data_IF_066054818007
#
_entry.id   IF_066054818007
#
_cell.length_a   1.000
_cell.length_b   1.000
_cell.length_c   1.000
_cell.angle_alpha   90.00
_cell.angle_beta   90.00
_cell.angle_gamma   90.00
#
_symmetry.space_group_name_H-M   'P 1'
#
loop_
_entity.id
_entity.type
_entity.pdbx_description
1 polymer ?
#
# COMPACT_ATOMS: atom_id res chain seq x y z
N UNK A 1 30.29 -48.95 24.55
CA UNK A 1 29.03 -49.81 24.90
C UNK A 1 28.06 -49.11 25.87
N UNK A 2 26.66 -49.24 25.22
CA UNK A 2 25.37 -48.90 25.64
C UNK A 2 25.71 -48.58 27.43
N UNK A 3 25.04 -47.02 27.61
CA UNK A 3 24.31 -46.72 29.08
C UNK A 3 23.14 -47.37 29.20
N UNK A 4 22.60 -48.20 29.66
CA UNK A 4 20.91 -48.24 30.25
C UNK A 4 20.49 -47.63 31.46
N UNK A 5 19.12 -47.41 31.58
CA UNK A 5 18.75 -46.94 32.73
C UNK A 5 17.62 -47.44 32.98
N UNK A 6 17.46 -48.43 33.98
CA UNK A 6 16.75 -49.05 34.54
C UNK A 6 15.49 -48.28 35.55
N UNK A 7 14.10 -48.45 34.96
CA UNK A 7 13.11 -47.84 35.57
C UNK A 7 12.35 -49.13 36.37
N UNK A 8 12.68 -48.66 37.55
CA UNK A 8 11.46 -49.92 38.41
C UNK A 8 9.95 -49.60 38.70
N UNK A 9 9.35 -50.59 37.87
CA UNK A 9 8.58 -50.99 38.02
C UNK A 9 7.77 -51.22 39.73
N UNK A 10 6.86 -50.36 40.14
CA UNK A 10 6.52 -51.10 41.30
C UNK A 10 4.94 -50.79 40.97
N UNK A 11 3.75 -51.87 40.67
CA UNK A 11 2.89 -51.75 40.60
C UNK A 11 1.41 -51.77 41.55
N UNK A 12 0.57 -51.01 41.50
CA UNK A 12 -0.72 -51.54 42.20
C UNK A 12 -2.11 -50.45 41.47
N UNK A 13 -2.74 -51.50 40.70
CA UNK A 13 -4.22 -51.35 40.44
C UNK A 13 -4.89 -50.63 41.80
N UNK A 14 -5.88 -49.93 41.68
CA UNK A 14 -7.17 -49.95 42.00
C UNK A 14 -8.49 -48.56 40.97
N UNK A 15 -8.75 -49.49 40.54
CA UNK A 15 -10.44 -49.27 39.97
C UNK A 15 -11.34 -48.39 40.99
N UNK A 16 -11.51 -47.00 40.79
CA UNK A 16 -12.79 -46.31 41.21
C UNK A 16 -13.12 -44.86 40.27
N UNK A 17 -14.07 -45.14 39.84
CA UNK A 17 -14.80 -44.24 39.11
C UNK A 17 -15.27 -42.94 39.76
N UNK A 18 -15.02 -41.77 39.95
CA UNK A 18 -16.27 -40.86 40.34
C UNK A 18 -17.11 -40.00 39.56
N UNK A 19 -18.39 -40.55 39.00
CA UNK A 19 -19.77 -40.15 39.09
C UNK A 19 -19.78 -38.36 39.58
N UNK A 20 -20.37 -37.79 38.75
CA UNK A 20 -21.17 -36.24 38.95
C UNK A 20 -20.19 -34.62 39.24
N UNK A 21 -20.78 -34.42 38.12
CA UNK A 21 -20.94 -32.80 38.26
C UNK A 21 -19.54 -31.75 38.93
N UNK A 22 -19.10 -31.15 37.57
CA UNK A 22 -18.78 -29.97 37.95
C UNK A 22 -19.07 -29.03 36.87
N UNK A 23 -20.12 -28.51 36.89
CA UNK A 23 -20.70 -27.35 35.71
C UNK A 23 -18.88 -26.38 36.07
N UNK A 24 -18.52 -26.56 34.81
CA UNK A 24 -17.19 -25.35 34.86
C UNK A 24 -18.04 -24.37 34.55
N UNK A 25 -17.36 -23.41 35.58
CA UNK A 25 -17.70 -21.73 35.25
C UNK A 25 -16.61 -21.46 34.22
N UNK A 26 -17.50 -21.03 32.95
CA UNK A 26 -16.42 -20.47 31.81
C UNK A 26 -16.42 -19.13 32.57
N UNK A 27 -14.90 -19.05 32.73
CA UNK A 27 -14.15 -17.85 32.95
C UNK A 27 -13.88 -17.33 31.41
N UNK A 28 -14.95 -15.93 32.03
CA UNK A 28 -14.69 -15.04 30.64
C UNK A 28 -13.42 -15.36 29.68
N UNK A 29 -12.64 -15.86 28.66
CA UNK A 29 -11.69 -15.95 27.87
C UNK A 29 -11.48 -14.73 28.30
N UNK A 30 -10.21 -14.25 28.59
CA UNK A 30 -9.08 -13.08 28.61
C UNK A 30 -9.25 -12.82 26.92
N UNK A 31 -9.86 -11.11 27.15
CA UNK A 31 -9.79 -10.86 25.52
C UNK A 31 -8.32 -11.07 24.94
N UNK A 32 -8.37 -11.51 23.76
CA UNK A 32 -7.16 -11.79 22.91
C UNK A 32 -6.66 -10.70 22.52
N UNK A 33 -5.23 -10.39 22.99
CA UNK A 33 -4.57 -8.99 22.97
C UNK A 33 -4.15 -8.91 21.46
N UNK A 34 -4.78 -7.66 21.18
CA UNK A 34 -4.21 -7.61 19.46
C UNK A 34 -3.41 -7.04 19.51
N UNK A 35 -2.31 -7.05 17.92
CA UNK A 35 -1.16 -6.76 18.02
C UNK A 35 -1.42 -5.07 18.41
N UNK A 36 -2.52 -4.37 17.71
CA UNK A 36 -2.87 -3.22 17.76
C UNK A 36 -2.87 -2.71 18.98
N UNK A 37 -3.68 -3.33 20.00
CA UNK A 37 -4.00 -2.67 20.83
C UNK A 37 -2.43 -2.86 21.86
N UNK A 38 -1.35 -3.48 21.79
CA UNK A 38 -0.35 -3.88 22.05
C UNK A 38 1.12 -2.69 21.64
N UNK A 39 0.57 -2.28 20.25
CA UNK A 39 1.94 -1.89 20.11
C UNK A 39 1.16 0.50 20.17
N UNK A 40 2.27 0.46 20.64
CA UNK A 40 3.13 1.74 21.36
C UNK A 40 3.38 2.35 19.92
N UNK A 41 2.93 3.56 19.71
CA UNK A 41 3.66 4.16 18.60
C UNK A 41 4.36 5.49 19.14
N UNK A 42 5.49 6.05 19.20
CA UNK A 42 6.37 6.99 19.69
C UNK A 42 6.13 8.27 19.07
N UNK A 43 6.13 9.26 20.15
CA UNK A 43 5.43 10.78 20.12
C UNK A 43 5.71 11.12 18.98
N UNK A 44 6.89 11.46 18.64
CA UNK A 44 7.48 11.65 17.13
C UNK A 44 7.55 11.01 15.55
N UNK A 45 6.58 9.36 15.74
CA UNK A 45 6.56 8.77 14.52
C UNK A 45 4.71 8.93 14.51
N UNK A 46 4.08 9.79 15.46
CA UNK A 46 2.52 10.01 15.49
C UNK A 46 2.63 9.95 13.95
N UNK A 47 1.39 9.78 13.52
CA UNK A 47 0.89 10.09 11.89
C UNK A 47 0.36 11.24 11.89
N UNK A 48 0.80 12.09 10.79
CA UNK A 48 0.75 13.38 10.47
C UNK A 48 0.11 13.53 9.04
N UNK A 49 -0.99 14.42 8.63
CA UNK A 49 -1.33 14.80 7.89
C UNK A 49 -0.63 15.84 7.12
N UNK A 50 -0.40 15.85 5.50
CA UNK A 50 0.47 16.97 5.03
C UNK A 50 -0.60 17.22 3.72
N UNK A 51 -0.44 18.41 3.39
CA UNK A 51 -0.98 19.17 2.44
C UNK A 51 -0.66 19.00 1.08
N UNK A 52 -1.39 19.01 -0.15
CA UNK A 52 -0.83 18.88 -1.50
C UNK A 52 0.11 20.34 -2.08
N UNK A 53 -0.19 21.20 -0.98
CA UNK A 53 0.01 22.89 -1.42
C UNK A 53 1.55 22.46 -0.68
N UNK A 54 1.63 22.11 0.90
CA UNK A 54 2.98 21.88 1.33
C UNK A 54 3.84 21.49 0.48
N UNK A 55 3.51 19.95 0.25
CA UNK A 55 4.80 18.83 -0.37
C UNK A 55 4.64 19.99 -1.71
N UNK A 56 4.28 20.20 -2.75
CA UNK A 56 4.41 20.42 -4.00
C UNK A 56 5.11 22.00 -3.91
N UNK A 57 5.34 22.92 -2.98
CA UNK A 57 6.05 24.34 -2.31
C UNK A 57 7.62 23.76 -2.51
N UNK A 58 7.60 22.33 -2.38
CA UNK A 58 9.01 22.26 -2.19
C UNK A 58 9.65 21.56 -3.21
N UNK A 59 8.80 21.65 -4.63
CA UNK A 59 9.13 20.99 -5.44
C UNK A 59 9.53 22.03 -6.90
N UNK A 60 9.15 23.11 -6.16
CA UNK A 60 9.59 24.68 -6.98
C UNK A 60 10.46 24.79 -7.32
N UNK A 61 11.05 24.97 -9.18
CA UNK A 61 12.01 25.52 -9.02
C UNK A 61 13.02 24.09 -9.01
N UNK A 62 12.74 23.23 -8.83
CA UNK A 62 13.46 21.63 -8.61
C UNK A 62 13.45 20.79 -10.18
N UNK A 63 14.57 20.75 -10.52
CA UNK A 63 15.09 19.67 -12.18
C UNK A 63 14.79 18.26 -11.07
N UNK A 64 13.49 17.48 -11.65
CA UNK A 64 13.46 16.38 -11.27
C UNK A 64 14.13 15.18 -12.58
N UNK A 65 15.29 14.14 -12.24
CA UNK A 65 15.67 13.42 -13.16
C UNK A 65 15.10 12.00 -13.35
N UNK A 66 14.55 11.54 -13.80
CA UNK A 66 13.88 9.85 -13.86
C UNK A 66 14.19 9.12 -14.47
N UNK A 67 13.70 8.13 -14.75
CA UNK A 67 13.83 6.78 -15.57
C UNK A 67 12.44 6.12 -15.86
N UNK A 68 12.77 5.23 -16.71
CA UNK A 68 11.21 4.52 -17.27
C UNK A 68 11.88 2.76 -16.94
N UNK A 69 11.25 2.11 -16.39
CA UNK A 69 11.00 0.93 -16.10
C UNK A 69 9.71 0.43 -16.66
N UNK A 70 9.94 -0.64 -17.47
CA UNK A 70 8.63 -2.11 -17.70
C UNK A 70 8.67 -3.10 -16.69
N UNK A 71 7.43 -3.19 -16.42
CA UNK A 71 6.61 -4.17 -15.63
C UNK A 71 7.05 -5.68 -16.24
N UNK A 72 6.86 -6.99 -15.65
CA UNK A 72 7.03 -7.99 -16.65
C UNK A 72 5.58 -8.12 -17.06
N UNK A 73 4.82 -7.56 -16.97
CA UNK A 73 3.40 -7.60 -17.72
C UNK A 73 3.26 -6.42 -18.58
N UNK A 74 4.44 -5.53 -19.22
CA UNK A 74 5.14 -4.45 -20.14
C UNK A 74 4.05 -3.47 -19.53
N UNK A 75 3.78 -3.30 -18.43
CA UNK A 75 3.50 -1.63 -18.23
C UNK A 75 4.69 -0.93 -17.67
N UNK A 76 4.83 0.53 -18.98
CA UNK A 76 5.31 1.68 -18.44
C UNK A 76 4.97 1.92 -16.96
N UNK A 77 6.34 2.38 -15.77
CA UNK A 77 6.16 3.17 -15.20
C UNK A 77 7.34 3.73 -14.81
N UNK A 78 7.46 5.67 -14.14
CA UNK A 78 8.45 6.19 -14.06
C UNK A 78 8.94 6.02 -13.03
N UNK A 79 10.26 6.59 -12.48
CA UNK A 79 10.98 6.23 -11.07
C UNK A 79 12.27 7.48 -11.20
N UNK A 80 12.07 8.54 -10.37
CA UNK A 80 12.66 9.70 -10.15
C UNK A 80 13.91 9.01 -9.65
N UNK A 81 15.27 9.53 -9.93
CA UNK A 81 16.22 8.60 -9.95
C UNK A 81 17.01 8.90 -8.33
N UNK A 82 17.41 7.99 -8.22
CA UNK A 82 17.91 8.26 -6.43
C UNK A 82 19.20 9.31 -6.31
N UNK A 83 19.80 9.32 -7.18
CA UNK A 83 21.04 10.47 -7.19
C UNK A 83 20.75 11.54 -7.30
N UNK A 84 19.42 11.90 -8.24
CA UNK A 84 18.69 13.07 -8.01
C UNK A 84 18.06 13.80 -6.41
N UNK A 85 17.33 12.34 -6.20
CA UNK A 85 16.81 12.90 -4.30
C UNK A 85 18.01 13.11 -3.77
N UNK A 86 19.19 12.51 -3.87
CA UNK A 86 20.80 12.90 -2.97
C UNK A 86 20.97 14.37 -3.55
N UNK A 87 20.99 14.82 -5.09
CA UNK A 87 21.33 16.17 -5.10
C UNK A 87 20.30 17.46 -4.36
N UNK A 88 19.10 17.55 -4.76
CA UNK A 88 18.44 17.86 -3.70
C UNK A 88 18.44 18.12 -2.36
N UNK A 89 18.63 16.68 -1.81
CA UNK A 89 18.96 17.06 -0.35
C UNK A 89 20.26 17.37 0.11
N UNK A 90 20.93 17.65 -0.54
CA UNK A 90 22.59 18.10 -0.58
C UNK A 90 23.07 19.85 -0.47
N UNK A 91 21.57 20.16 -1.63
CA UNK A 91 21.34 21.70 -1.75
C UNK A 91 20.28 22.28 -1.29
N UNK A 92 19.62 21.99 -0.59
CA UNK A 92 18.20 22.36 0.67
C UNK A 92 19.55 22.69 1.47
N UNK A 93 19.55 23.94 2.47
CA UNK A 93 19.53 24.81 3.42
C UNK A 93 19.82 23.41 4.69
N UNK A 94 20.97 23.26 5.28
CA UNK A 94 21.79 22.65 6.12
C UNK A 94 20.87 22.92 7.57
N UNK A 95 19.60 21.94 7.82
CA UNK A 95 19.13 21.63 8.74
C UNK A 95 19.14 20.46 9.83
N UNK A 96 19.59 20.19 11.06
CA UNK A 96 19.88 19.21 11.43
C UNK A 96 19.20 17.70 11.23
N UNK A 97 18.06 17.35 10.87
CA UNK A 97 16.90 16.71 10.06
C UNK A 97 17.76 16.68 8.81
N UNK A 98 18.15 17.76 7.77
CA UNK A 98 18.66 17.36 6.75
C UNK A 98 20.28 16.44 6.67
N UNK A 99 20.94 16.56 7.98
CA UNK A 99 22.24 15.73 8.20
C UNK A 99 21.85 14.33 8.37
N UNK A 100 20.52 13.91 8.93
CA UNK A 100 19.90 12.68 9.45
C UNK A 100 19.52 12.30 7.83
N UNK A 101 19.20 13.14 6.98
CA UNK A 101 18.40 12.15 5.67
C UNK A 101 19.49 12.10 4.73
N UNK A 102 20.41 13.05 4.96
CA UNK A 102 22.05 13.03 4.07
C UNK A 102 22.93 11.67 4.44
N UNK A 103 22.78 11.22 5.95
CA UNK A 103 23.54 10.31 6.22
C UNK A 103 22.83 8.91 5.86
N UNK A 104 21.49 8.98 6.09
CA UNK A 104 21.04 8.09 5.91
C UNK A 104 20.96 7.63 4.25
N UNK A 105 20.91 8.77 3.37
CA UNK A 105 20.93 8.32 1.49
C UNK A 105 22.48 7.86 1.22
N UNK A 106 23.31 8.39 2.38
CA UNK A 106 24.77 7.81 1.78
C UNK A 106 25.33 6.82 2.47
N UNK A 107 24.69 5.96 3.39
CA UNK A 107 25.24 4.55 4.12
C UNK A 107 24.99 3.45 3.61
N UNK A 108 24.23 3.19 2.20
CA UNK A 108 23.68 2.53 1.41
C UNK A 108 24.41 0.62 1.46
N UNK A 109 25.89 1.02 2.18
CA UNK A 109 26.76 -0.57 2.38
C UNK A 109 26.42 -1.52 3.69
N UNK A 110 25.08 -0.94 4.50
CA UNK A 110 24.91 -1.67 5.44
C UNK A 110 23.76 -2.28 5.96
N UNK A 111 23.13 -3.21 5.71
CA UNK A 111 22.24 -3.67 6.15
C UNK A 111 20.56 -2.88 5.56
N UNK A 112 19.95 -3.50 4.71
CA UNK A 112 18.97 -3.05 4.09
C UNK A 112 17.72 -2.72 4.85
N UNK A 113 17.72 -3.02 6.33
CA UNK A 113 16.82 -3.41 7.20
C UNK A 113 17.29 -3.17 8.65
N UNK A 114 17.03 -1.72 8.69
CA UNK A 114 17.53 -1.76 10.39
C UNK A 114 16.01 -0.67 11.22
N UNK A 115 15.76 -1.79 12.58
CA UNK A 115 14.74 -1.38 13.16
C UNK A 115 14.82 0.11 13.52
N UNK A 116 13.49 0.70 13.41
CA UNK A 116 13.20 2.35 13.77
C UNK A 116 13.94 3.04 12.57
N UNK A 117 14.35 2.63 11.28
CA UNK A 117 15.29 3.66 10.08
C UNK A 117 14.75 2.65 9.06
N UNK A 118 14.09 3.33 8.48
CA UNK A 118 12.91 2.95 7.19
C UNK A 118 13.81 3.32 6.15
N UNK A 119 14.36 2.48 5.15
CA UNK A 119 15.09 3.36 4.28
C UNK A 119 14.66 2.38 2.76
N UNK A 120 13.93 1.81 2.87
CA UNK A 120 12.88 1.57 1.45
C UNK A 120 12.25 2.03 0.95
N UNK A 121 11.58 3.38 1.57
CA UNK A 121 11.21 4.15 0.74
C UNK A 121 11.75 4.86 -0.73
N UNK A 122 12.78 5.02 -0.36
CA UNK A 122 13.15 6.02 -1.48
C UNK A 122 13.68 4.90 -3.06
N UNK A 123 13.84 3.53 -2.93
CA UNK A 123 14.15 2.47 -3.39
C UNK A 123 12.60 1.97 -4.11
N UNK A 124 12.58 1.42 -5.00
CA UNK A 124 11.28 0.52 -5.55
C UNK A 124 11.49 -0.62 -5.39
N UNK A 125 10.58 -1.46 -4.50
CA UNK A 125 10.92 -3.00 -5.05
C UNK A 125 10.00 -4.01 -5.79
N UNK A 126 10.43 -5.33 -6.03
CA UNK A 126 9.93 -5.72 -7.10
C UNK A 126 8.07 -6.15 -6.54
N UNK A 127 7.84 -5.82 -6.01
CA UNK A 127 6.70 -6.32 -5.36
C UNK A 127 5.37 -5.03 -5.68
N UNK A 128 6.60 -3.80 -5.96
CA UNK A 128 5.57 -2.93 -6.67
C UNK A 128 5.35 -2.93 -7.71
N UNK A 129 5.99 -3.77 -8.95
CA UNK A 129 5.68 -3.92 -10.15
C UNK A 129 4.78 -4.74 -10.66
N UNK A 130 4.75 -5.75 -9.55
CA UNK A 130 3.36 -7.08 -9.63
C UNK A 130 2.12 -6.26 -9.49
N UNK A 131 2.16 -5.47 -8.30
CA UNK A 131 0.53 -4.68 -8.15
C UNK A 131 0.31 -3.98 -9.18
N UNK A 132 1.20 -3.24 -9.88
CA UNK A 132 1.22 -2.31 -11.33
C UNK A 132 0.35 -3.43 -12.19
N UNK A 133 1.13 -4.62 -12.56
CA UNK A 133 0.21 -5.75 -12.99
C UNK A 133 -1.00 -6.55 -13.12
N UNK A 134 -1.09 -6.14 -11.63
CA UNK A 134 -2.38 -6.25 -11.28
C UNK A 134 -3.09 -5.82 -11.64
N UNK A 135 -3.32 -4.09 -11.17
CA UNK A 135 -3.75 -3.50 -11.55
C UNK A 135 -4.03 -3.21 -12.71
N UNK A 136 -3.35 -3.51 -13.79
CA UNK A 136 -3.66 -3.26 -15.24
C UNK A 136 -4.99 -4.69 -15.61
N UNK A 137 -4.46 -5.52 -15.15
CA UNK A 137 -5.28 -6.74 -15.34
C UNK A 137 -6.76 -6.30 -14.83
N UNK A 138 -7.00 -5.64 -13.64
CA UNK A 138 -7.97 -5.03 -13.59
C UNK A 138 -8.53 -3.90 -13.89
N UNK A 139 -7.94 -2.70 -14.41
CA UNK A 139 -8.42 -1.99 -15.86
C UNK A 139 -8.86 -2.72 -16.88
N UNK A 140 -8.40 -3.38 -17.69
CA UNK A 140 -8.27 -4.40 -19.00
C UNK A 140 -9.89 -5.36 -18.34
N UNK A 141 -9.53 -5.65 -17.94
CA UNK A 141 -11.13 -6.45 -17.61
C UNK A 141 -12.14 -5.66 -17.29
N UNK A 142 -12.33 -4.57 -16.78
CA UNK A 142 -13.67 -3.32 -16.08
C UNK A 142 -14.19 -2.97 -17.95
N UNK A 143 -12.80 -2.57 -18.98
CA UNK A 143 -13.35 -2.14 -20.08
C UNK A 143 -13.68 -3.27 -20.92
N UNK A 144 -13.01 -5.08 -20.74
CA UNK A 144 -13.78 -5.70 -21.49
C UNK A 144 -15.56 -5.66 -21.04
N UNK A 145 -15.67 -5.49 -19.83
CA UNK A 145 -17.35 -6.00 -19.22
C UNK A 145 -17.96 -4.56 -19.78
N UNK A 146 -17.71 -3.58 -19.92
CA UNK A 146 -18.65 -2.67 -20.15
C UNK A 146 -18.66 -2.65 -21.73
N UNK A 147 -17.89 -2.99 -22.58
CA UNK A 147 -18.47 -3.57 -24.00
C UNK A 147 -19.02 -4.51 -24.33
N UNK A 148 -18.95 -5.61 -23.58
CA UNK A 148 -20.17 -6.61 -24.03
C UNK A 148 -21.46 -6.37 -23.60
N UNK A 149 -21.82 -5.60 -23.03
CA UNK A 149 -22.91 -4.97 -21.99
C UNK A 149 -23.60 -3.96 -22.74
N UNK A 150 -22.49 -2.99 -23.76
CA UNK A 150 -23.06 -2.21 -24.53
C UNK A 150 -23.70 -2.91 -25.98
N UNK A 151 -23.73 -4.60 -26.21
CA UNK A 151 -23.95 -4.83 -27.94
C UNK A 151 -25.58 -5.97 -27.68
N UNK A 152 -25.75 -6.29 -26.14
CA UNK A 152 -27.00 -7.29 -26.12
C UNK A 152 -28.17 -6.48 -25.14
N UNK A 153 -28.57 -5.10 -25.66
CA UNK A 153 -29.97 -4.83 -24.27
C UNK A 153 -30.85 -5.09 -24.72
N UNK A 154 -31.86 -6.07 -24.86
CA UNK A 154 -33.02 -6.00 -25.35
C UNK A 154 -33.38 -7.12 -24.06
N UNK A 155 -33.61 -6.82 -23.06
CA UNK A 155 -34.85 -7.72 -21.93
C UNK A 155 -34.46 -8.54 -21.29
N UNK A 156 -34.33 -7.97 -19.81
CA UNK A 156 -34.87 -8.55 -18.76
C UNK A 156 -34.06 -9.47 -17.67
N UNK A 157 -33.61 -9.13 -17.01
CA UNK A 157 -34.02 -10.27 -15.55
C UNK A 157 -32.97 -10.94 -14.77
N UNK A 158 -33.07 -10.64 -13.46
CA UNK A 158 -32.36 -11.52 -12.51
C UNK A 158 -31.57 -12.74 -12.71
N UNK A 159 -30.34 -11.93 -12.48
CA UNK A 159 -29.16 -13.11 -11.57
C UNK A 159 -28.06 -12.24 -11.02
N UNK A 160 -28.36 -12.40 -9.54
CA UNK A 160 -26.72 -12.28 -8.40
C UNK A 160 -25.48 -13.06 -9.33
N UNK A 161 -25.02 -12.12 -10.03
CA UNK A 161 -23.94 -12.56 -11.00
C UNK A 161 -23.08 -11.68 -9.47
N UNK A 162 -22.40 -12.29 -9.25
CA UNK A 162 -20.91 -12.31 -8.12
C UNK A 162 -19.73 -11.54 -8.99
N UNK A 163 -20.19 -10.29 -9.04
CA UNK A 163 -19.15 -9.57 -9.99
C UNK A 163 -17.41 -9.21 -9.26
N UNK A 164 -17.06 -10.73 -9.31
CA UNK A 164 -15.52 -10.55 -9.30
C UNK A 164 -14.92 -9.10 -9.77
N UNK A 165 -14.30 -8.37 -8.43
CA UNK A 165 -13.79 -7.34 -8.47
C UNK A 165 -14.09 -5.93 -9.59
N UNK A 166 -15.01 -5.01 -9.27
CA UNK A 166 -15.74 -4.13 -10.03
C UNK A 166 -13.82 -3.29 -10.09
N UNK A 167 -14.48 -2.48 -11.70
CA UNK A 167 -13.08 -1.75 -11.67
C UNK A 167 -12.58 -0.80 -10.67
N UNK A 168 -11.14 -0.23 -10.66
CA UNK A 168 -10.17 0.49 -9.66
C UNK A 168 -10.31 1.70 -9.68
N UNK A 169 -11.33 2.33 -11.16
CA UNK A 169 -11.62 3.96 -10.85
C UNK A 169 -12.93 4.30 -10.39
N UNK A 170 -12.85 5.36 -9.24
CA UNK A 170 -13.89 5.07 -8.83
C UNK A 170 -13.94 5.23 -7.31
N UNK A 171 -13.25 4.35 -6.75
CA UNK A 171 -12.59 4.25 -5.56
C UNK A 171 -11.74 4.84 -5.16
N UNK A 172 -12.01 4.88 -3.08
CA UNK A 172 -10.83 5.62 -2.40
C UNK A 172 -9.78 4.48 -2.04
N UNK A 173 -8.70 4.86 -2.65
CA UNK A 173 -7.10 3.79 -2.40
C UNK A 173 -6.60 4.12 -1.40
N UNK A 174 -5.80 3.44 -0.68
CA UNK A 174 -5.03 3.14 0.17
C UNK A 174 -3.76 2.44 0.16
N UNK A 175 -2.50 3.22 -0.32
CA UNK A 175 -1.22 2.76 -0.39
C UNK A 175 -0.65 3.12 0.82
N UNK A 176 -0.71 1.68 1.23
CA UNK A 176 0.24 1.71 2.59
C UNK A 176 1.35 0.97 2.39
N UNK A 177 2.71 1.79 3.17
CA UNK A 177 4.20 2.09 2.99
C UNK A 177 4.40 1.99 1.29
N UNK A 178 3.70 3.39 0.65
CA UNK A 178 3.62 3.60 -0.77
C UNK A 178 5.11 3.85 -1.39
N UNK A 179 6.27 4.14 -0.05
CA UNK A 179 7.41 4.77 -1.07
C UNK A 179 7.41 5.15 -2.34
N UNK A 180 7.74 4.53 -3.63
CA UNK A 180 8.35 5.37 -4.57
C UNK A 180 6.46 5.23 -5.63
N UNK A 181 5.66 4.79 -4.91
CA UNK A 181 4.31 5.27 -4.71
C UNK A 181 3.96 4.49 -6.53
N UNK A 182 4.30 3.81 -7.17
CA UNK A 182 4.46 3.03 -8.68
C UNK A 182 2.96 2.44 -8.88
N UNK A 183 2.10 1.87 -7.43
CA UNK A 183 1.02 1.42 -8.18
C UNK A 183 0.32 2.86 -7.90
N UNK A 184 -0.07 3.39 -7.17
CA UNK A 184 -0.74 5.20 -7.51
C UNK A 184 -0.60 6.02 -8.47
N UNK A 185 0.91 6.04 -9.47
CA UNK A 185 1.76 6.54 -10.11
C UNK A 185 1.02 5.76 -11.33
N UNK A 186 1.28 4.74 -11.57
CA UNK A 186 0.48 3.79 -12.50
C UNK A 186 -1.24 3.87 -12.57
N UNK A 187 -2.06 3.93 -12.15
CA UNK A 187 -3.26 4.53 -11.79
C UNK A 187 -3.25 5.78 -12.06
N UNK A 188 -2.74 6.64 -11.70
CA UNK A 188 -3.14 8.33 -11.83
C UNK A 188 -2.56 8.44 -13.25
N UNK A 189 -1.60 7.94 -14.32
CA UNK A 189 -1.31 7.31 -15.28
C UNK A 189 -2.40 7.52 -16.08
N UNK A 190 -3.11 5.88 -16.02
CA UNK A 190 -4.07 4.80 -16.78
C UNK A 190 -5.42 6.01 -16.68
N UNK A 191 -5.73 6.51 -15.17
CA UNK A 191 -6.94 7.61 -15.32
C UNK A 191 -6.77 8.75 -16.55
N UNK A 192 -5.53 9.35 -16.60
CA UNK A 192 -5.35 10.26 -17.83
C UNK A 192 -5.37 9.67 -19.34
N UNK A 193 -4.78 8.46 -19.63
CA UNK A 193 -4.63 8.36 -20.61
C UNK A 193 -6.11 7.11 -21.43
N UNK A 194 -6.60 6.57 -19.92
CA UNK A 194 -8.10 6.60 -20.54
C UNK A 194 -9.35 7.69 -20.25
N UNK A 195 -9.07 9.27 -20.32
CA UNK A 195 -9.91 10.54 -20.14
C UNK A 195 -10.94 9.59 -18.88
N UNK A 196 -11.09 9.02 -17.52
CA UNK A 196 -11.72 8.55 -16.67
C UNK A 196 -11.85 10.03 -15.91
N UNK A 197 -13.10 10.37 -15.65
CA UNK A 197 -13.68 11.27 -14.78
C UNK A 197 -14.37 10.89 -13.40
N UNK A 198 -14.26 9.47 -12.86
CA UNK A 198 -14.87 9.18 -12.07
C UNK A 198 -13.95 9.85 -11.06
N UNK A 199 -14.47 9.95 -9.71
CA UNK A 199 -13.81 10.53 -8.58
C UNK A 199 -13.19 9.72 -7.88
N UNK A 200 -12.03 9.92 -7.60
CA UNK A 200 -10.65 8.64 -6.89
C UNK A 200 -10.43 9.83 -6.04
N UNK A 201 -9.76 9.12 -4.87
CA UNK A 201 -9.33 9.32 -3.45
C UNK A 201 -7.67 8.61 -3.51
N UNK A 202 -6.70 9.19 -3.78
CA UNK A 202 -5.53 8.31 -3.54
C UNK A 202 -4.89 8.80 -2.11
N UNK A 203 -5.02 7.92 -0.42
CA UNK A 203 -4.41 8.22 0.05
C UNK A 203 -2.93 7.53 0.28
N UNK A 204 -1.64 8.45 0.35
CA UNK A 204 -0.33 7.68 0.27
C UNK A 204 -0.28 8.09 1.88
N UNK A 205 0.40 6.54 2.08
CA UNK A 205 1.24 6.55 3.74
C UNK A 205 2.65 5.86 3.34
N UNK A 206 3.56 6.84 4.05
CA UNK A 206 4.98 6.02 4.39
C UNK A 206 5.22 6.29 5.69
N UNK A 207 5.80 5.83 6.01
CA UNK A 207 6.67 5.92 7.28
C UNK A 207 7.29 7.35 7.54
N UNK A 208 8.26 7.58 6.43
CA UNK A 208 9.20 9.12 6.46
C UNK A 208 8.21 9.81 5.33
N UNK A 209 8.44 11.14 6.27
CA UNK A 209 7.89 12.38 5.51
C UNK A 209 8.10 12.70 4.57
N UNK A 210 10.28 12.90 4.25
CA UNK A 210 10.83 13.01 3.28
C UNK A 210 10.63 12.11 1.67
N UNK A 211 10.65 10.88 2.13
CA UNK A 211 9.98 9.69 1.17
C UNK A 211 8.82 10.72 0.43
N UNK A 212 7.49 11.17 0.93
CA UNK A 212 6.16 11.47 0.47
C UNK A 212 6.63 12.80 -0.59
N UNK A 213 7.55 14.11 0.19
CA UNK A 213 8.05 15.05 -0.49
C UNK A 213 8.84 14.44 -1.52
N UNK A 214 9.82 13.84 -1.36
CA UNK A 214 10.86 13.85 -2.34
C UNK A 214 10.61 12.44 -3.39
N UNK A 215 9.86 11.80 -3.20
CA UNK A 215 9.85 10.52 -4.12
C UNK A 215 8.51 10.26 -4.62
N UNK A 216 7.51 10.08 -3.63
CA UNK A 216 5.89 9.76 -3.71
C UNK A 216 5.46 10.87 -4.59
N UNK A 217 5.44 12.05 -4.43
CA UNK A 217 4.92 12.85 -5.22
C UNK A 217 5.32 13.41 -6.83
N UNK A 218 6.91 13.41 -6.39
CA UNK A 218 7.36 13.49 -7.18
C UNK A 218 7.33 12.92 -9.12
N UNK A 219 7.14 11.00 -8.38
CA UNK A 219 6.47 10.34 -9.25
C UNK A 219 5.35 10.62 -9.86
N UNK A 220 4.36 10.64 -8.87
CA UNK A 220 3.05 11.09 -9.45
C UNK A 220 2.44 12.05 -10.67
N UNK A 221 3.71 13.09 -10.33
CA UNK A 221 4.23 14.63 -10.71
C UNK A 221 4.49 13.89 -12.58
N UNK A 222 5.58 13.10 -12.41
CA UNK A 222 6.20 12.61 -13.63
C UNK A 222 5.27 11.46 -14.02
N UNK A 223 4.21 10.50 -13.71
CA UNK A 223 3.34 10.20 -14.78
C UNK A 223 2.45 10.99 -15.18
N UNK A 224 1.90 11.61 -14.46
CA UNK A 224 1.32 13.13 -15.03
C UNK A 224 1.71 13.44 -16.42
N UNK A 225 2.49 14.11 -15.97
CA UNK A 225 3.64 14.63 -16.99
C UNK A 225 4.02 14.22 -18.34
N UNK A 226 4.27 12.39 -18.23
CA UNK A 226 3.99 11.68 -19.33
C UNK A 226 2.72 11.64 -20.32
N UNK A 227 1.82 12.02 -19.57
CA UNK A 227 0.35 11.92 -20.18
C UNK A 227 -0.05 13.61 -21.16
N UNK A 228 1.12 14.45 -21.08
CA UNK A 228 0.71 15.82 -21.36
C UNK A 228 1.32 15.74 -22.85
N UNK A 229 0.64 16.28 -23.85
CA UNK A 229 1.43 16.73 -25.84
C UNK A 229 2.89 17.24 -25.09
N UNK A 230 3.59 16.67 -25.92
CA UNK A 230 5.22 17.80 -25.89
C UNK A 230 5.28 19.09 -25.70
N UNK A 231 4.16 19.66 -26.83
CA UNK A 231 4.51 21.28 -26.81
C UNK A 231 3.71 21.78 -25.95
N UNK A 232 2.83 21.22 -24.77
CA UNK A 232 2.43 21.46 -23.87
C UNK A 232 3.02 21.31 -22.65
N UNK A 233 3.94 20.07 -22.53
CA UNK A 233 5.14 20.02 -21.60
C UNK A 233 6.31 21.19 -21.43
N UNK A 234 6.55 21.10 -22.52
CA UNK A 234 7.46 22.03 -22.92
C UNK A 234 7.20 23.53 -22.58
N UNK A 235 5.85 23.97 -22.64
CA UNK A 235 5.70 25.25 -22.09
C UNK A 235 5.02 25.55 -20.91
N UNK A 236 4.89 24.48 -19.86
CA UNK A 236 4.90 24.30 -18.54
C UNK A 236 6.04 24.05 -17.69
N UNK A 237 7.21 23.30 -18.75
CA UNK A 237 8.63 23.18 -17.89
C UNK A 237 9.85 24.21 -18.47
N UNK A 238 9.27 24.93 -19.71
CA UNK A 238 10.41 26.13 -19.67
C UNK A 238 10.04 27.29 -18.76
N UNK A 239 11.14 28.29 -19.51
CA UNK A 239 11.20 29.74 -18.61
C UNK A 239 12.56 30.34 -19.63
N UNK A 240 12.85 31.65 -19.22
CA UNK A 240 13.59 32.04 -20.15
C UNK A 240 15.05 31.90 -19.92
N UNK A 241 15.24 31.17 -18.17
CA UNK A 241 16.53 30.78 -17.59
C UNK A 241 16.76 29.09 -18.12
N UNK A 242 15.44 28.18 -18.41
CA UNK A 242 15.16 26.81 -18.05
C UNK A 242 15.28 26.25 -19.64
N UNK A 243 15.54 26.97 -20.72
CA UNK A 243 15.07 26.55 -22.52
C UNK A 243 15.48 25.00 -22.60
N UNK A 244 16.25 24.55 -21.55
CA UNK A 244 16.35 23.14 -22.49
C UNK A 244 16.39 21.92 -21.26
N UNK A 245 16.01 20.73 -21.32
CA UNK A 245 16.27 19.70 -20.62
C UNK A 245 15.86 18.29 -21.16
N UNK A 246 16.83 17.19 -20.51
CA UNK A 246 16.57 15.90 -21.68
C UNK A 246 15.31 15.42 -21.65
N UNK A 247 15.12 14.22 -22.46
CA UNK A 247 13.54 13.65 -22.40
C UNK A 247 13.55 12.91 -21.00
N UNK A 248 14.30 12.70 -19.90
CA UNK A 248 14.97 12.38 -18.91
C UNK A 248 14.54 13.26 -17.52
N UNK A 249 14.34 14.38 -18.12
CA UNK A 249 13.74 15.77 -17.34
C UNK A 249 12.68 16.15 -17.07
N UNK A 250 12.29 16.68 -15.93
CA UNK A 250 11.33 17.62 -15.83
C UNK A 250 11.30 19.06 -14.82
N UNK A 251 11.63 20.07 -15.34
CA UNK A 251 11.75 21.18 -14.52
C UNK A 251 10.55 21.65 -14.00
N UNK A 252 10.29 21.57 -12.41
CA UNK A 252 9.37 21.85 -11.91
C UNK A 252 8.63 23.58 -11.77
N UNK A 253 8.66 23.98 -12.62
CA UNK A 253 7.70 25.59 -12.82
C UNK A 253 6.64 25.83 -11.43
N UNK A 254 6.37 26.66 -11.32
CA UNK A 254 5.21 27.60 -11.12
C UNK A 254 3.88 27.41 -12.11
N UNK A 255 4.25 27.40 -13.22
CA UNK A 255 3.16 27.13 -14.33
C UNK A 255 3.20 25.27 -14.23
N UNK A 256 3.86 24.97 -14.03
CA UNK A 256 3.77 23.04 -13.99
C UNK A 256 2.74 22.72 -13.02
N UNK A 257 2.79 23.28 -11.76
CA UNK A 257 2.27 23.05 -10.49
C UNK A 257 0.89 23.20 -11.13
N UNK A 258 0.50 24.56 -10.96
CA UNK A 258 -0.93 25.23 -11.41
C UNK A 258 -1.54 24.39 -12.43
N UNK A 259 -1.11 24.20 -13.74
CA UNK A 259 -1.31 23.16 -14.54
C UNK A 259 -1.95 21.33 -13.65
N UNK A 260 -1.05 20.87 -12.84
CA UNK A 260 -1.10 20.15 -12.37
C UNK A 260 -2.40 19.88 -11.29
N UNK A 261 -2.24 20.32 -10.31
CA UNK A 261 -3.30 20.43 -9.38
C UNK A 261 -4.56 20.92 -9.76
N UNK A 262 -4.80 21.61 -10.92
CA UNK A 262 -6.12 22.16 -11.97
C UNK A 262 -6.47 20.65 -12.95
N UNK A 263 -5.40 20.03 -13.20
CA UNK A 263 -5.26 18.83 -13.97
C UNK A 263 -6.21 17.90 -13.21
N UNK A 264 -5.64 17.35 -11.74
CA UNK A 264 -6.44 16.74 -10.39
C UNK A 264 -7.85 16.85 -10.48
N UNK A 265 -7.55 18.17 -9.83
CA UNK A 265 -9.77 18.65 -9.80
C UNK A 265 -10.62 18.60 -11.51
N UNK A 266 -10.20 18.65 -12.31
CA UNK A 266 -10.80 18.36 -13.73
C UNK A 266 -10.48 16.89 -13.99
N UNK A 267 -10.01 15.99 -13.63
CA UNK A 267 -10.44 14.20 -13.25
C UNK A 267 -10.68 13.85 -12.36
N UNK A 268 -11.25 14.39 -10.94
CA UNK A 268 -11.87 14.19 -9.89
C UNK A 268 -10.75 13.29 -9.11
N UNK A 269 -9.43 13.69 -8.77
CA UNK A 269 -8.41 13.33 -8.09
C UNK A 269 -8.22 13.63 -6.83
N UNK A 270 -8.22 13.62 -5.48
CA UNK A 270 -7.59 14.16 -4.42
C UNK A 270 -6.40 12.75 -4.04
N UNK A 271 -5.54 13.86 -3.44
CA UNK A 271 -4.38 13.30 -3.45
C UNK A 271 -3.88 13.81 -1.49
N UNK A 272 -4.12 12.52 -0.92
CA UNK A 272 -4.38 12.19 0.55
C UNK A 272 -2.64 11.81 1.02
N UNK A 273 -2.09 12.58 2.11
CA UNK A 273 -0.42 12.06 2.15
C UNK A 273 -0.61 12.01 3.54
N UNK A 274 -0.06 10.82 4.43
CA UNK A 274 0.07 10.60 5.80
C UNK A 274 1.51 10.04 5.85
N UNK A 275 2.62 11.01 6.99
CA UNK A 275 3.40 10.07 7.10
C UNK A 275 3.56 9.86 8.75
N UNK A 276 4.41 8.76 9.35
CA UNK A 276 4.83 8.32 10.39
C UNK A 276 4.25 6.74 10.27
N UNK A 277 4.01 6.49 11.49
CA UNK A 277 3.53 5.10 11.81
C UNK A 277 2.24 4.38 11.56
N UNK A 278 2.17 3.58 11.08
CA UNK A 278 1.11 2.31 11.21
C UNK A 278 0.19 2.35 12.61
N UNK A 279 -1.00 2.01 13.08
CA UNK A 279 -1.27 1.53 14.17
C UNK A 279 -2.84 2.12 14.27
N UNK A 280 -3.09 2.22 15.71
CA UNK A 280 -4.51 2.58 15.71
C UNK A 280 -5.17 4.37 15.39
N UNK A 281 -3.96 5.06 15.91
CA UNK A 281 -4.46 6.50 15.04
C UNK A 281 -4.20 7.17 14.08
N UNK A 282 -3.37 5.81 13.35
CA UNK A 282 -2.98 5.67 11.54
C UNK A 282 -4.91 5.71 11.27
N UNK A 283 -5.09 4.44 11.21
CA UNK A 283 -6.45 3.53 10.99
C UNK A 283 -7.13 5.18 11.29
N UNK A 284 -8.10 5.52 12.34
CA UNK A 284 -8.55 6.92 12.42
C UNK A 284 -8.50 7.93 12.07
N UNK A 285 -7.10 8.39 11.07
CA UNK A 285 -7.32 9.55 10.42
C UNK A 285 -7.20 8.78 8.98
N UNK A 286 -6.80 7.45 8.33
CA UNK A 286 -7.35 6.76 6.96
C UNK A 286 -9.07 6.69 6.83
N UNK A 287 -9.75 6.06 8.13
CA UNK A 287 -11.15 6.34 8.31
C UNK A 287 -12.09 7.47 8.03
N UNK A 288 -11.48 8.79 7.80
CA UNK A 288 -11.87 9.78 7.60
C UNK A 288 -12.26 9.91 6.12
N UNK A 289 -11.03 9.38 5.06
CA UNK A 289 -11.30 9.21 3.68
C UNK A 289 -12.55 8.42 3.22
N UNK A 290 -12.62 7.27 4.48
CA UNK A 290 -13.42 5.95 3.67
C UNK A 290 -12.12 5.15 2.44
N UNK A 291 -12.26 3.90 2.77
CA UNK A 291 -11.33 3.24 1.85
C UNK A 291 -12.11 1.97 1.88
N UNK A 292 -12.55 1.85 0.31
CA UNK A 292 -12.85 0.99 -0.92
C UNK A 292 -11.62 -0.32 -0.93
N UNK A 293 -10.32 0.41 -1.17
CA UNK A 293 -9.29 -0.80 -1.96
C UNK A 293 -7.89 -0.60 -1.04
N UNK A 294 -6.82 -1.38 -0.64
CA UNK A 294 -5.70 -1.04 0.44
C UNK A 294 -5.21 -1.60 -0.74
N UNK A 295 -3.72 -0.95 -1.33
CA UNK A 295 -2.65 -1.59 -1.54
C UNK A 295 -1.87 -1.59 -0.85
N UNK A 296 -0.78 -2.29 -0.53
CA UNK A 296 0.20 -3.09 0.40
C UNK A 296 1.70 -3.86 -0.03
N UNK A 297 2.79 -3.32 -0.35
CA UNK A 297 4.40 -3.79 -1.03
C UNK A 297 5.02 -4.04 0.02
N UNK A 298 5.79 -5.23 -0.06
CA UNK A 298 6.58 -5.48 0.73
C UNK A 298 6.63 -4.80 2.53
N UNK A 299 5.46 -4.72 2.69
CA UNK A 299 5.60 -4.10 3.91
C UNK A 299 5.24 -5.06 5.47
N UNK A 300 4.99 -6.48 4.96
CA UNK A 300 5.22 -7.16 6.15
C UNK A 300 6.74 -7.77 6.17
N UNK A 301 7.71 -7.91 5.86
CA UNK A 301 8.86 -8.03 6.05
C UNK A 301 9.53 -8.57 7.52
N UNK A 302 8.53 -7.97 8.54
CA UNK A 302 9.40 -8.47 10.33
C UNK A 302 7.48 -8.74 10.58
N UNK A 303 8.21 -10.07 11.65
CA UNK A 303 7.34 -10.39 12.55
C UNK A 303 6.75 -9.70 13.77
N UNK A 304 7.03 -8.47 13.68
CA UNK A 304 6.80 -6.92 13.99
C UNK A 304 5.47 -6.52 13.71
N UNK A 305 5.84 -6.16 12.32
CA UNK A 305 5.04 -5.55 11.63
C UNK A 305 3.65 -6.18 11.05
N UNK A 306 3.59 -7.23 10.30
CA UNK A 306 3.24 -8.43 9.95
C UNK A 306 1.80 -8.11 10.50
N UNK A 307 1.16 -8.31 11.64
CA UNK A 307 0.25 -8.59 12.68
C UNK A 307 -0.12 -6.87 12.39
N UNK A 308 0.45 -6.09 12.58
CA UNK A 308 0.22 -4.78 12.47
C UNK A 308 -0.58 -4.65 11.29
N UNK A 309 0.03 -4.61 10.20
CA UNK A 309 -0.62 -4.61 8.81
C UNK A 309 -1.41 -5.11 8.81
N UNK A 310 -2.06 -6.83 9.21
CA UNK A 310 -2.89 -7.67 8.93
C UNK A 310 -4.21 -6.83 9.48
N UNK A 311 -3.81 -6.67 11.13
CA UNK A 311 -4.92 -6.08 12.06
C UNK A 311 -5.78 -4.37 11.30
N UNK A 312 -4.70 -4.15 10.90
CA UNK A 312 -5.07 -2.30 9.77
C UNK A 312 -5.80 -3.04 8.87
N UNK A 313 -5.81 -3.38 8.10
CA UNK A 313 -6.64 -3.71 6.71
C UNK A 313 -7.98 -3.96 7.15
N UNK A 314 -7.97 -5.25 8.17
CA UNK A 314 -9.34 -5.91 9.05
C UNK A 314 -10.16 -4.94 9.59
N UNK A 315 -9.37 -3.52 10.33
CA UNK A 315 -9.82 -2.70 11.34
C UNK A 315 -10.42 -1.80 10.27
N UNK A 316 -9.71 -1.04 9.04
CA UNK A 316 -9.92 -0.35 8.62
C UNK A 316 -11.56 -0.35 7.63
N UNK A 317 -11.13 -1.79 6.88
CA UNK A 317 -12.63 -2.45 5.96
C UNK A 317 -13.89 -2.78 7.69
N UNK A 318 -14.01 -3.23 8.12
CA UNK A 318 -14.65 -3.73 9.22
C UNK A 318 -15.57 -2.32 9.49
N UNK A 319 -14.48 -1.16 10.10
CA UNK A 319 -15.24 0.01 10.00
C UNK A 319 -16.05 0.87 9.08
N UNK A 320 -15.42 0.95 7.69
CA UNK A 320 -16.27 1.12 6.51
C UNK A 320 -17.17 0.30 6.23
N UNK A 321 -17.58 -0.58 6.50
CA UNK A 321 -19.24 -1.56 6.05
C UNK A 321 -19.91 -0.94 7.50
N UNK A 322 -19.48 -1.09 8.83
CA UNK A 322 -20.50 -0.54 9.68
C UNK A 322 -20.71 0.94 9.47
N UNK A 323 -20.56 1.80 8.75
CA UNK A 323 -21.04 3.17 8.20
C UNK A 323 -21.63 2.88 7.14
N UNK A 324 -21.79 1.92 6.69
CA UNK A 324 -22.06 1.89 5.39
C UNK A 324 -23.76 0.94 5.34
N UNK A 325 -23.69 0.15 6.48
CA UNK A 325 -25.34 -0.59 7.10
C UNK A 325 -26.12 0.67 7.67
N UNK A 326 -25.60 1.58 7.39
CA UNK A 326 -26.81 2.69 8.31
C UNK A 326 -27.22 3.32 7.03
N UNK A 327 -27.00 3.56 5.89
CA UNK A 327 -27.43 4.37 4.90
C UNK A 327 -27.38 4.23 3.54
N UNK A 328 -27.31 2.93 2.58
CA UNK A 328 -27.74 2.33 1.76
C UNK A 328 -27.93 0.82 1.41
N UNK A 329 -28.63 0.49 0.49
CA UNK A 329 -29.02 -0.91 0.45
C UNK A 329 -27.34 -1.57 -0.74
N UNK A 330 -27.09 -0.90 -1.00
CA UNK A 330 -25.66 -1.75 -2.15
C UNK A 330 -24.63 -1.56 -1.04
N UNK A 331 -24.33 -2.89 -0.50
CA UNK A 331 -22.85 -3.35 -0.11
C UNK A 331 -21.70 -3.13 -0.81
N UNK A 332 -20.48 -2.07 -0.42
CA UNK A 332 -19.90 -2.08 -1.01
C UNK A 332 -18.73 -3.35 -0.68
N UNK A 333 -17.84 -3.92 -1.59
CA UNK A 333 -17.01 -4.87 -1.71
C UNK A 333 -15.70 -3.91 -0.80
N UNK A 334 -15.24 -4.59 -0.40
CA UNK A 334 -13.35 -4.07 -0.15
C UNK A 334 -12.53 -4.94 -0.08
N UNK A 335 -11.59 -4.92 -0.55
CA UNK A 335 -10.40 -5.56 -1.51
C UNK A 335 -9.33 -5.09 -0.88
N UNK A 336 -8.27 -5.64 -0.22
CA UNK A 336 -7.01 -5.01 -0.15
C UNK A 336 -5.95 -6.37 -1.27
N UNK A 337 -4.64 -5.54 -1.45
CA UNK A 337 -3.63 -6.40 -2.54
C UNK A 337 -2.77 -5.96 -1.38
N UNK A 338 -1.67 -7.17 -0.97
CA UNK A 338 -0.94 -7.58 -0.61
C UNK A 338 0.07 -8.24 -1.22
N UNK A 339 1.29 -7.53 -2.03
CA UNK A 339 2.25 -7.74 -2.15
C UNK A 339 3.69 -8.43 -1.75
N UNK A 340 3.86 -9.01 -1.18
CA UNK A 340 5.33 -9.75 -0.61
C UNK A 340 6.11 -10.66 -1.74
N UNK A 341 7.61 -10.87 -0.90
CA UNK A 341 8.20 -11.91 -1.14
C UNK A 341 8.13 -13.04 -0.12
N UNK A 342 8.22 -14.25 -0.43
CA UNK A 342 7.78 -15.20 -0.13
C UNK A 342 8.38 -15.83 1.23
N UNK A 343 9.57 -14.96 1.79
CA UNK A 343 10.42 -15.07 3.13
C UNK A 343 11.38 -13.95 2.94
N UNK A 344 11.61 -13.44 4.28
CA UNK A 344 12.85 -11.97 4.22
C UNK A 344 13.59 -12.64 5.10
N UNK A 345 14.91 -13.17 4.81
CA UNK A 345 15.90 -13.52 5.23
C UNK A 345 16.49 -12.66 6.42
N UNK A 346 17.01 -12.90 7.33
CA UNK A 346 17.23 -11.81 8.46
C UNK A 346 16.59 -10.91 9.25
N UNK A 347 15.16 -10.25 8.56
CA UNK A 347 14.45 -9.92 9.44
C UNK A 347 13.39 -10.76 9.72
N UNK A 348 12.47 -11.97 8.85
CA UNK A 348 12.43 -13.27 9.98
C UNK A 348 10.73 -13.19 8.77
N UNK A 349 10.00 -12.07 8.33
CA UNK A 349 9.08 -12.61 8.19
C UNK A 349 8.61 -13.25 6.83
N UNK A 350 7.06 -13.63 6.88
CA UNK A 350 6.96 -14.29 5.79
C UNK A 350 5.74 -14.14 4.94
N UNK A 351 5.23 -14.60 3.69
CA UNK A 351 4.28 -14.59 3.48
C UNK A 351 3.15 -15.88 3.99
N UNK A 352 3.81 -16.98 4.17
CA UNK A 352 3.07 -18.19 5.06
C UNK A 352 2.56 -17.74 7.11
N UNK A 353 3.79 -17.00 7.51
CA UNK A 353 3.41 -16.06 8.67
C UNK A 353 2.22 -15.28 8.82
N UNK A 354 2.21 -14.47 7.60
CA UNK A 354 1.23 -13.60 6.96
C UNK A 354 0.08 -14.15 7.16
N UNK A 355 -0.32 -15.38 6.49
CA UNK A 355 -1.70 -15.75 6.00
C UNK A 355 -1.96 -16.49 7.09
N UNK A 356 -1.11 -17.22 8.12
CA UNK A 356 -1.45 -17.77 9.19
C UNK A 356 -1.88 -16.78 10.72
N UNK A 357 -1.51 -15.62 10.37
CA UNK A 357 -1.93 -15.13 11.24
C UNK A 357 -3.71 -14.24 10.75
N UNK A 358 -4.14 -14.50 9.50
CA UNK A 358 -4.99 -13.21 9.29
C UNK A 358 -5.90 -14.94 8.92
N UNK A 359 -5.07 -16.18 8.84
CA UNK A 359 -6.56 -17.27 8.84
C UNK A 359 -7.02 -17.33 10.55
N UNK A 360 -6.29 -17.25 11.70
CA UNK A 360 -6.22 -17.29 12.94
C UNK A 360 -7.06 -16.01 13.37
N UNK A 361 -7.17 -14.77 12.69
CA UNK A 361 -7.84 -13.18 13.15
C UNK A 361 -9.39 -14.16 12.68
N UNK A 362 -9.40 -14.75 11.22
CA UNK A 362 -10.87 -14.81 10.60
C UNK A 362 -11.27 -16.27 11.82
N UNK A 363 -10.92 -16.63 12.11
CA UNK A 363 -11.03 -18.00 13.10
C UNK A 363 -11.50 -17.71 14.46
N UNK A 364 -11.16 -16.71 15.09
CA UNK A 364 -11.40 -15.72 16.59
C UNK A 364 -12.57 -15.24 16.42
N UNK A 365 -13.01 -14.28 15.07
CA UNK A 365 -13.49 -12.92 14.91
C UNK A 365 -14.90 -13.63 14.09
N UNK A 366 -14.53 -14.78 13.88
CA UNK A 366 -15.33 -15.27 12.60
C UNK A 366 -16.22 -14.09 11.72
N UNK A 367 -15.08 -13.35 11.10
CA UNK A 367 -15.37 -12.20 10.38
C UNK A 367 -15.08 -13.29 8.82
N UNK A 368 -16.15 -12.56 8.17
CA UNK A 368 -16.74 -12.74 6.48
C UNK A 368 -15.61 -12.73 5.66
N UNK A 369 -14.66 -13.18 5.14
CA UNK A 369 -13.49 -12.30 4.95
C UNK A 369 -12.62 -13.65 3.59
N UNK A 370 -12.39 -13.12 2.74
CA UNK A 370 -11.89 -14.28 1.48
C UNK A 370 -10.58 -13.68 1.63
N UNK A 371 -9.63 -14.56 1.59
CA UNK A 371 -7.93 -14.55 1.58
C UNK A 371 -7.74 -15.71 0.35
N UNK A 372 -7.31 -15.27 -0.40
CA UNK A 372 -6.47 -15.66 -1.64
C UNK A 372 -5.06 -15.55 -2.17
N UNK A 373 -3.91 -15.81 -2.09
CA UNK A 373 -2.99 -15.97 -2.48
C UNK A 373 -2.01 -16.05 -3.67
N UNK A 374 -1.47 -15.78 -4.57
CA UNK A 374 -1.17 -16.24 -5.83
C UNK A 374 0.20 -15.91 -5.80
N UNK A 375 0.94 -17.04 -6.06
CA UNK A 375 2.51 -16.99 -6.46
C UNK A 375 2.81 -16.47 -8.07
N UNK A 376 3.87 -15.79 -7.88
CA UNK A 376 4.37 -15.07 -9.28
C UNK A 376 5.62 -16.14 -9.45
N UNK A 377 5.96 -16.57 -10.35
CA UNK A 377 6.71 -17.63 -10.74
C UNK A 377 8.20 -16.71 -11.97
N UNK A 378 7.88 -15.83 -11.88
CA UNK A 378 8.65 -14.99 -12.80
C UNK A 378 10.49 -14.59 -12.23
N UNK A 379 10.20 -14.84 -10.92
CA UNK A 379 11.60 -13.83 -10.02
C UNK A 379 12.63 -15.25 -9.68
N UNK A 380 13.93 -15.07 -9.19
CA UNK A 380 14.86 -15.57 -8.43
C UNK A 380 14.02 -15.99 -7.49
N UNK A 381 13.99 -14.46 -6.44
CA UNK A 381 12.99 -15.06 -5.02
C UNK A 381 11.42 -15.11 -5.33
N UNK A 382 10.82 -16.30 -5.03
CA UNK A 382 9.28 -16.35 -5.35
C UNK A 382 8.55 -15.23 -4.35
N UNK A 383 7.74 -14.61 -5.13
CA UNK A 383 7.22 -13.42 -4.88
C UNK A 383 4.99 -14.45 -4.46
N UNK A 384 4.28 -12.92 -4.00
CA UNK A 384 3.05 -13.65 -3.79
C UNK A 384 2.40 -12.31 -4.12
N UNK A 385 0.96 -12.70 -4.57
CA UNK A 385 0.15 -11.29 -4.57
C UNK A 385 -1.01 -12.28 -3.58
N UNK A 386 -1.18 -11.45 -2.53
CA UNK A 386 -2.02 -11.82 -1.45
C UNK A 386 -3.72 -10.42 -1.76
N UNK A 387 -4.64 -11.35 -1.84
CA UNK A 387 -6.01 -10.83 -2.21
C UNK A 387 -6.88 -10.93 -0.76
N UNK A 388 -7.18 -9.87 -0.16
CA UNK A 388 -8.31 -9.82 1.19
C UNK A 388 -9.45 -8.86 0.61
N UNK A 389 -10.52 -9.93 0.54
CA UNK A 389 -11.51 -9.69 0.35
C UNK A 389 -12.62 -9.98 1.61
N UNK A 390 -13.04 -8.18 1.89
CA UNK A 390 -14.38 -8.49 2.81
C UNK A 390 -15.73 -7.89 2.91
N UNK A 391 -16.51 -8.69 3.13
CA UNK A 391 -17.60 -8.74 2.92
C UNK A 391 -18.85 -9.58 1.51
N UNK A 392 -18.07 -10.34 0.94
CA UNK A 392 -18.71 -11.24 0.08
C UNK A 392 -20.05 -12.18 0.62
#
# INVERSE_FOLDING_TARGET
MSFKFEFNNDNSSDDEFPTTDSASLLKPKAPVLRALDTFEVRSENKPQLHTLESLLSTLKDVRLTFVNHVTPGGNVVYRRELYDVKHQVMTEEESPTSQDLQQLLIEENRADLQSNVYEGGFKSWECSYDVVDKLSSLINNENANATSTSENSTHNNSGDSDNELGGVFGLNILDMGCGTALPASFLLMKKYELCNKQKMKLILSDFNYDVLRLVTLPNLLIHWCSQLPVKELHKLTTDEENTRFNNDEVMVTERLIQAFVKSLLEFGVELIFISGSWGREFNEIVELYSVDFIISSETIYSPVTLPIVAESILEIFNKQLLLQNSSSNKRKHCTAIVAAKSIYFGVGGSVIEFLTYLEKIKSEDKTNIGIDAEEINDAQLKRSLITIEYGK
#
